data_IF_943428027075
#
_entry.id   IF_943428027075
#
_cell.length_a   1.000
_cell.length_b   1.000
_cell.length_c   1.000
_cell.angle_alpha   90.00
_cell.angle_beta   90.00
_cell.angle_gamma   90.00
#
_symmetry.space_group_name_H-M   'P 1'
#
loop_
_entity.id
_entity.type
_entity.pdbx_description
1 polymer ?
#
# COMPACT_ATOMS: atom_id res chain seq x y z
N UNK A 1 26.93 -4.41 37.99
CA UNK A 1 25.94 -4.02 36.33
C UNK A 1 25.61 -2.85 36.28
N UNK A 2 25.71 -2.52 35.51
CA UNK A 2 25.38 -0.66 34.67
C UNK A 2 24.52 -0.69 34.04
N UNK A 3 23.72 0.02 33.66
CA UNK A 3 22.59 0.10 32.84
C UNK A 3 21.27 -1.24 32.48
N UNK A 4 21.66 -1.72 33.58
CA UNK A 4 20.88 -3.15 33.62
C UNK A 4 21.35 -4.20 32.73
N UNK A 5 22.71 -3.79 32.15
CA UNK A 5 23.79 -4.86 31.30
C UNK A 5 24.92 -5.49 32.09
N UNK A 6 25.64 -6.44 32.12
CA UNK A 6 26.68 -7.09 32.46
C UNK A 6 26.70 -7.98 33.06
N UNK A 7 27.66 -8.62 34.34
CA UNK A 7 27.54 -8.92 35.63
C UNK A 7 27.53 -8.42 36.73
N UNK A 8 27.00 -8.68 38.05
CA UNK A 8 26.56 -8.68 39.22
C UNK A 8 27.67 -8.30 40.05
N UNK A 9 28.86 -9.06 39.63
CA UNK A 9 30.14 -9.01 40.30
C UNK A 9 30.98 -9.97 39.47
N UNK A 10 32.31 -9.49 39.42
CA UNK A 10 32.84 -10.12 39.01
C UNK A 10 34.10 -11.43 39.62
N UNK A 11 33.53 -11.47 40.67
CA UNK A 11 33.69 -12.80 41.71
C UNK A 11 33.00 -14.14 41.73
N UNK A 12 33.53 -14.96 41.02
CA UNK A 12 33.08 -16.26 40.63
C UNK A 12 32.53 -16.16 39.02
N UNK A 13 33.04 -15.33 38.56
CA UNK A 13 33.33 -15.05 36.67
C UNK A 13 34.25 -15.85 35.91
N UNK A 14 35.15 -16.48 36.85
CA UNK A 14 36.78 -16.59 36.33
C UNK A 14 37.35 -15.25 35.69
N UNK A 15 37.19 -14.30 35.56
CA UNK A 15 37.35 -13.03 34.68
C UNK A 15 37.82 -11.69 35.39
N UNK A 16 37.93 -10.78 34.48
CA UNK A 16 38.21 -9.21 35.29
C UNK A 16 36.58 -8.69 35.15
N UNK A 17 35.70 -9.25 34.51
CA UNK A 17 34.33 -8.55 34.22
C UNK A 17 34.39 -7.66 33.28
N UNK A 18 35.36 -7.49 32.68
CA UNK A 18 35.51 -6.09 31.29
C UNK A 18 34.18 -6.31 30.50
N UNK A 19 33.08 -5.21 30.22
CA UNK A 19 32.29 -5.26 29.60
C UNK A 19 32.19 -3.94 28.29
N UNK A 20 32.20 -4.74 26.79
CA UNK A 20 32.19 -3.41 25.95
C UNK A 20 30.50 -3.79 25.19
N UNK A 21 30.51 -2.75 24.70
CA UNK A 21 29.69 -2.42 23.99
C UNK A 21 29.51 -2.88 22.64
N UNK A 22 28.45 -3.74 22.12
CA UNK A 22 28.67 -4.01 20.73
C UNK A 22 28.91 -2.91 19.76
N UNK A 23 29.64 -3.27 18.74
CA UNK A 23 30.00 -2.25 17.98
C UNK A 23 28.57 -2.40 16.75
N UNK A 24 28.15 -3.68 16.46
CA UNK A 24 27.05 -3.88 15.38
C UNK A 24 25.78 -3.20 15.90
N UNK A 25 25.86 -3.31 17.58
CA UNK A 25 24.82 -2.72 17.69
C UNK A 25 24.27 -1.34 17.27
N UNK A 26 23.74 -1.02 16.78
CA UNK A 26 23.26 0.40 15.92
C UNK A 26 22.22 0.76 17.06
N UNK A 27 22.34 1.93 18.08
CA UNK A 27 21.49 2.53 18.79
C UNK A 27 20.22 3.34 17.68
N UNK A 28 19.30 3.09 17.57
CA UNK A 28 18.31 3.93 17.02
C UNK A 28 18.41 5.22 17.62
N UNK A 29 19.30 6.24 17.21
CA UNK A 29 19.38 7.38 17.84
C UNK A 29 17.85 7.65 17.52
N UNK A 30 16.77 8.68 17.81
CA UNK A 30 16.10 8.85 17.23
C UNK A 30 16.70 10.18 16.62
N UNK A 31 16.29 9.85 15.28
CA UNK A 31 16.33 10.82 13.93
C UNK A 31 16.03 12.34 13.72
N UNK A 32 15.61 12.64 15.09
CA UNK A 32 15.33 13.94 14.97
C UNK A 32 16.15 14.88 14.74
N UNK A 33 17.51 15.13 14.38
CA UNK A 33 18.61 16.13 14.36
C UNK A 33 18.94 15.91 12.98
N UNK A 34 18.55 14.86 12.37
CA UNK A 34 18.75 14.34 10.94
C UNK A 34 18.27 14.17 9.73
N UNK A 35 17.01 14.86 9.72
CA UNK A 35 15.97 15.23 8.82
C UNK A 35 15.87 16.29 8.52
N UNK A 36 17.41 16.55 7.67
CA UNK A 36 17.58 18.05 7.00
C UNK A 36 15.96 18.36 6.52
N UNK A 37 15.64 19.55 6.60
CA UNK A 37 14.81 20.38 5.33
C UNK A 37 14.76 19.94 4.09
N UNK A 38 15.58 19.03 3.73
CA UNK A 38 15.93 18.91 2.57
C UNK A 38 14.83 17.46 2.06
N UNK A 39 14.73 16.78 3.11
CA UNK A 39 13.65 15.51 3.01
C UNK A 39 12.46 15.77 2.83
N UNK A 40 12.07 17.52 3.45
CA UNK A 40 11.19 17.62 3.44
C UNK A 40 10.32 18.08 2.26
N UNK A 41 11.34 19.23 1.67
CA UNK A 41 11.25 19.75 0.65
C UNK A 41 10.94 19.08 -0.20
N UNK A 42 12.04 17.84 -0.59
CA UNK A 42 11.55 16.77 -1.30
C UNK A 42 10.25 16.40 -1.70
N UNK A 43 9.44 15.56 -0.30
CA UNK A 43 8.22 15.67 -0.15
C UNK A 43 7.32 16.48 -0.72
N UNK A 44 7.22 17.72 -0.39
CA UNK A 44 6.67 18.65 -0.40
C UNK A 44 6.53 18.61 -2.11
N UNK A 45 7.31 19.30 -2.80
CA UNK A 45 8.50 18.76 -4.56
C UNK A 45 7.70 17.48 -4.92
N UNK A 46 7.45 16.07 -4.25
CA UNK A 46 6.98 15.10 -5.27
C UNK A 46 5.71 15.23 -4.66
N UNK A 47 5.17 15.89 -3.78
CA UNK A 47 3.62 16.28 -3.70
C UNK A 47 2.81 17.06 -4.85
N UNK A 48 3.66 17.99 -4.95
CA UNK A 48 3.27 19.21 -6.04
C UNK A 48 3.41 18.51 -7.84
N UNK A 49 3.85 17.22 -8.12
CA UNK A 49 3.79 16.40 -9.18
C UNK A 49 2.63 15.68 -8.83
N UNK A 50 1.50 16.30 -9.15
CA UNK A 50 0.02 15.62 -9.13
C UNK A 50 0.49 15.17 -10.61
N UNK A 51 1.06 13.98 -11.10
CA UNK A 51 1.02 12.91 -12.37
C UNK A 51 -0.52 13.06 -12.65
N UNK A 52 -1.43 13.62 -13.12
CA UNK A 52 -2.43 13.18 -13.68
C UNK A 52 -2.46 11.54 -14.04
N UNK A 53 -3.67 10.99 -13.44
CA UNK A 53 -3.26 9.62 -13.99
C UNK A 53 -3.34 9.34 -15.38
N UNK A 54 -2.90 8.15 -15.69
CA UNK A 54 -2.49 7.88 -17.44
C UNK A 54 -4.17 7.48 -17.87
N UNK A 55 -4.42 8.17 -19.55
CA UNK A 55 -5.58 8.32 -20.19
C UNK A 55 -5.62 7.10 -20.01
N UNK A 56 -4.87 6.13 -20.81
CA UNK A 56 -5.31 4.70 -20.91
C UNK A 56 -5.86 3.72 -19.84
N UNK A 57 -5.18 4.41 -18.40
CA UNK A 57 -6.23 3.44 -17.18
C UNK A 57 -7.50 4.44 -16.85
N UNK A 58 -8.20 5.21 -16.93
CA UNK A 58 -9.09 5.73 -16.93
C UNK A 58 -10.12 5.89 -17.99
N UNK A 59 -9.50 5.47 -19.41
CA UNK A 59 -10.48 4.60 -20.41
C UNK A 59 -10.42 3.58 -20.43
N UNK A 60 -9.60 2.40 -19.74
CA UNK A 60 -10.14 1.46 -19.32
C UNK A 60 -11.36 1.18 -18.68
N UNK A 61 -10.95 1.84 -17.07
CA UNK A 61 -11.15 1.80 -16.16
C UNK A 61 -13.02 2.09 -16.76
N UNK A 62 -13.51 2.82 -17.76
CA UNK A 62 -14.46 3.44 -18.21
C UNK A 62 -15.08 2.51 -18.99
N UNK A 63 -14.57 1.68 -19.77
CA UNK A 63 -15.13 0.68 -20.56
C UNK A 63 -14.97 -0.42 -19.53
N UNK A 64 -14.61 -0.81 -18.83
CA UNK A 64 -14.56 -1.79 -17.78
C UNK A 64 -16.10 -1.87 -16.94
N UNK A 65 -16.52 -0.44 -16.45
CA UNK A 65 -17.71 0.22 -15.72
C UNK A 65 -18.79 0.03 -16.73
N UNK A 66 -19.29 -0.02 -17.94
CA UNK A 66 -19.91 -0.14 -18.84
C UNK A 66 -20.13 -1.94 -19.13
N UNK A 67 -19.05 -2.78 -19.07
CA UNK A 67 -19.21 -4.08 -19.46
C UNK A 67 -20.01 -4.84 -17.89
N UNK A 68 -19.07 -4.43 -16.27
CA UNK A 68 -19.73 -4.52 -15.06
C UNK A 68 -21.03 -4.70 -15.27
N UNK A 69 -21.79 -2.71 -15.69
CA UNK A 69 -23.01 -3.22 -15.68
C UNK A 69 -23.18 -4.00 -16.66
N UNK A 70 -23.65 -4.30 -17.86
CA UNK A 70 -24.01 -5.13 -18.75
C UNK A 70 -24.00 -6.82 -17.72
N UNK A 71 -23.26 -7.05 -17.64
CA UNK A 71 -22.98 -8.49 -16.94
C UNK A 71 -24.32 -8.36 -15.57
N UNK A 72 -23.92 -7.60 -15.01
CA UNK A 72 -25.28 -7.27 -13.85
C UNK A 72 -26.63 -7.49 -14.47
N UNK A 73 -26.79 -6.80 -15.87
CA UNK A 73 -28.12 -6.54 -16.24
C UNK A 73 -28.73 -8.04 -16.83
N UNK A 74 -27.31 -8.38 -17.00
CA UNK A 74 -27.73 -10.04 -17.83
C UNK A 74 -27.99 -11.40 -16.93
N UNK A 75 -27.28 -10.95 -15.72
CA UNK A 75 -27.24 -11.78 -14.58
C UNK A 75 -28.52 -11.39 -13.76
N UNK A 76 -29.30 -10.25 -13.42
CA UNK A 76 -30.54 -10.04 -13.76
C UNK A 76 -31.75 -10.62 -14.40
N UNK A 77 -31.40 -11.03 -15.33
CA UNK A 77 -32.66 -11.47 -16.59
C UNK A 77 -32.41 -12.96 -16.48
N UNK A 78 -31.25 -13.49 -16.15
CA UNK A 78 -30.98 -15.06 -16.02
C UNK A 78 -32.06 -15.43 -14.81
N UNK A 79 -31.34 -14.84 -13.72
CA UNK A 79 -32.14 -14.89 -12.27
C UNK A 79 -34.18 -14.94 -12.90
N UNK A 80 -34.10 -14.90 -13.60
CA UNK A 80 -35.93 -14.33 -14.02
C UNK A 80 -36.45 -15.13 -14.81
N UNK A 81 -35.71 -16.37 -15.92
CA UNK A 81 -36.28 -16.77 -16.60
C UNK A 81 -36.12 -16.35 -18.21
N UNK A 82 -35.63 -15.24 -18.45
CA UNK A 82 -36.00 -14.98 -19.43
C UNK A 82 -35.41 -15.76 -20.78
N UNK A 83 -35.45 -15.65 -22.21
CA UNK A 83 -35.31 -15.86 -23.29
C UNK A 83 -34.09 -15.54 -23.76
N UNK A 84 -32.71 -15.90 -24.04
CA UNK A 84 -31.71 -15.75 -24.24
C UNK A 84 -31.60 -14.64 -25.45
N UNK A 85 -32.79 -14.68 -26.11
CA UNK A 85 -32.53 -13.16 -27.54
C UNK A 85 -33.20 -12.60 -26.83
N UNK A 86 -34.06 -12.01 -25.83
CA UNK A 86 -34.25 -10.92 -24.97
C UNK A 86 -33.35 -10.53 -24.30
N UNK A 87 -32.26 -11.27 -23.69
CA UNK A 87 -31.49 -10.68 -22.73
C UNK A 87 -30.03 -10.20 -23.49
N UNK A 88 -29.97 -10.47 -24.33
CA UNK A 88 -29.23 -9.94 -25.37
C UNK A 88 -29.60 -8.82 -26.16
N UNK A 89 -30.90 -8.75 -26.51
CA UNK A 89 -31.50 -7.10 -27.00
C UNK A 89 -31.30 -6.11 -25.94
N UNK A 90 -31.50 -6.29 -24.62
CA UNK A 90 -31.48 -5.78 -23.74
C UNK A 90 -30.10 -5.03 -23.33
N UNK A 91 -29.67 -6.20 -23.24
CA UNK A 91 -27.46 -6.05 -22.99
C UNK A 91 -26.84 -5.28 -24.32
N UNK A 92 -27.57 -4.96 -25.14
CA UNK A 92 -26.88 -4.68 -26.40
C UNK A 92 -27.11 -3.23 -25.97
N UNK A 93 -28.83 -3.09 -26.24
CA UNK A 93 -29.51 -1.70 -25.76
C UNK A 93 -28.75 -1.31 -24.62
N UNK A 94 -28.34 -1.45 -23.84
CA UNK A 94 -27.23 -0.75 -22.59
C UNK A 94 -25.91 -0.64 -22.89
N UNK A 95 -25.37 -1.74 -23.93
CA UNK A 95 -24.10 -1.11 -24.47
C UNK A 95 -24.38 -0.04 -25.11
N UNK A 96 -25.10 0.49 -26.03
CA UNK A 96 -25.47 1.50 -26.81
C UNK A 96 -25.32 2.52 -25.95
N UNK A 97 -26.19 2.88 -24.85
CA UNK A 97 -26.98 3.97 -24.29
C UNK A 97 -25.52 4.60 -22.90
N UNK A 98 -24.31 3.56 -22.72
CA UNK A 98 -23.56 4.14 -21.68
C UNK A 98 -22.31 4.14 -22.31
#
# INVERSE_FOLDING_TARGET
MYNGVGLTTARGSGTNGYIQRSLAFRSFRDDSYGRSSEDSKRKEASSSLDRKPDAGILEHERKRKVEVRCMELRMELEDKDLPEAEIEEKVVMLRKTL
#
